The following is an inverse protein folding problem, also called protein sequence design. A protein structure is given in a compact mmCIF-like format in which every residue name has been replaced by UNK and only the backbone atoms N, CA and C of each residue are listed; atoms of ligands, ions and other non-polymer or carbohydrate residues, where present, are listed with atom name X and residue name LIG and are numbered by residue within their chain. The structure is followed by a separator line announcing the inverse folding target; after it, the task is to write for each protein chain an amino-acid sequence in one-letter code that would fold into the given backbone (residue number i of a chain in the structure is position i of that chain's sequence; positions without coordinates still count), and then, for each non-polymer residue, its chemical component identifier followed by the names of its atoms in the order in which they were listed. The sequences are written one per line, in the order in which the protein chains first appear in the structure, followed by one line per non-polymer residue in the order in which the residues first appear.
data_IF_276951062474
#
_entry.id   IF_276951062474
#
_cell.length_a   1.000
_cell.length_b   1.000
_cell.length_c   1.000
_cell.angle_alpha   90.00
_cell.angle_beta   90.00
_cell.angle_gamma   90.00
#
_symmetry.space_group_name_H-M   'P 1'
#
loop_
_entity.id
_entity.type
_entity.pdbx_description
1 polymer ?
#
# COMPACT_ATOMS: atom_id res chain seq x y z
N UNK A 1 -26.33 -14.42 62.56
CA UNK A 1 -26.03 -13.74 61.32
C UNK A 1 -24.69 -14.09 60.77
N UNK A 2 -24.45 -15.31 60.01
CA UNK A 2 -24.01 -15.44 58.85
C UNK A 2 -22.82 -14.95 58.17
N UNK A 3 -21.76 -15.82 57.84
CA UNK A 3 -21.06 -15.92 56.42
C UNK A 3 -21.10 -14.98 55.56
N UNK A 4 -20.45 -14.87 54.69
CA UNK A 4 -18.76 -15.63 54.24
C UNK A 4 -18.13 -14.91 53.24
N UNK A 5 -16.54 -15.38 53.18
CA UNK A 5 -15.88 -14.71 51.88
C UNK A 5 -15.82 -14.64 50.85
N UNK A 6 -16.01 -13.57 49.95
CA UNK A 6 -15.84 -14.08 48.76
C UNK A 6 -14.97 -14.12 47.97
N UNK A 7 -14.68 -15.41 47.31
CA UNK A 7 -12.99 -15.65 46.58
C UNK A 7 -13.51 -14.70 45.25
N UNK A 8 -12.26 -13.65 45.22
CA UNK A 8 -11.85 -13.29 43.67
C UNK A 8 -11.22 -13.95 42.81
N UNK A 9 -12.10 -14.55 42.33
CA UNK A 9 -11.15 -14.98 40.76
C UNK A 9 -10.91 -14.27 40.21
N UNK A 10 -9.69 -14.32 39.78
CA UNK A 10 -9.24 -13.19 38.90
C UNK A 10 -8.70 -13.90 37.57
N UNK A 11 -9.99 -14.01 36.45
CA UNK A 11 -9.68 -14.79 35.11
C UNK A 11 -8.56 -13.67 34.24
N UNK A 12 -7.31 -14.36 34.30
CA UNK A 12 -6.02 -13.76 33.66
C UNK A 12 -6.52 -14.10 32.33
N UNK A 13 -7.23 -13.81 31.19
CA UNK A 13 -6.98 -14.24 29.84
C UNK A 13 -5.85 -14.10 29.00
N UNK A 14 -5.12 -15.26 29.10
CA UNK A 14 -3.79 -15.32 28.79
C UNK A 14 -4.44 -15.33 27.14
N UNK A 15 -4.15 -14.48 26.24
CA UNK A 15 -4.30 -14.83 24.95
C UNK A 15 -2.68 -15.31 24.18
N UNK A 16 -2.84 -16.53 23.75
CA UNK A 16 -1.67 -17.47 23.44
C UNK A 16 -1.17 -16.27 22.02
N UNK A 17 -0.83 -14.94 21.95
CA UNK A 17 -0.26 -14.86 20.54
C UNK A 17 1.04 -15.24 20.85
N UNK A 18 1.75 -16.27 19.91
CA UNK A 18 3.01 -16.71 19.70
C UNK A 18 3.77 -15.44 19.91
N UNK A 19 5.44 -15.55 20.43
CA UNK A 19 5.96 -14.11 20.70
C UNK A 19 5.81 -13.40 19.64
N UNK A 20 5.70 -12.25 19.46
CA UNK A 20 5.98 -11.46 17.98
C UNK A 20 7.46 -11.06 18.95
N UNK A 21 8.19 -11.48 17.53
CA UNK A 21 9.43 -10.94 17.89
C UNK A 21 9.66 -9.25 16.90
N UNK A 22 10.22 -9.02 18.28
CA UNK A 22 10.11 -7.65 17.96
C UNK A 22 10.91 -6.99 16.18
N UNK A 23 11.81 -7.60 15.91
CA UNK A 23 12.22 -7.71 14.95
C UNK A 23 11.51 -7.71 13.50
N UNK A 24 10.73 -9.33 13.19
CA UNK A 24 9.44 -9.43 12.19
C UNK A 24 8.02 -7.89 12.58
N UNK A 25 8.24 -7.50 13.67
CA UNK A 25 6.90 -6.40 13.85
C UNK A 25 7.56 -4.92 13.42
N UNK A 26 9.00 -4.51 13.28
CA UNK A 26 9.56 -3.86 13.04
C UNK A 26 9.67 -3.77 11.56
N UNK A 27 10.43 -4.79 11.04
CA UNK A 27 10.41 -5.33 9.38
C UNK A 27 8.89 -5.30 8.31
N UNK A 28 7.77 -5.51 9.25
CA UNK A 28 6.41 -5.29 8.73
C UNK A 28 5.92 -4.01 8.60
N UNK A 29 6.26 -3.36 9.66
CA UNK A 29 6.37 -1.64 9.45
C UNK A 29 7.06 -0.99 8.57
N UNK A 30 8.43 -1.43 8.52
CA UNK A 30 9.43 -0.70 7.69
C UNK A 30 8.78 -1.29 6.05
N UNK A 31 8.50 -2.37 5.63
CA UNK A 31 8.01 -2.84 4.47
C UNK A 31 6.71 -2.02 4.40
N UNK A 32 5.61 -1.78 5.22
CA UNK A 32 4.34 -1.02 4.46
C UNK A 32 4.64 0.18 4.15
N UNK A 33 5.90 0.81 5.12
CA UNK A 33 6.40 2.19 4.86
C UNK A 33 6.83 2.46 3.35
N UNK A 34 7.55 0.91 3.10
CA UNK A 34 8.45 1.30 1.58
C UNK A 34 7.04 0.98 0.35
N UNK A 35 6.18 0.32 0.18
CA UNK A 35 4.93 -0.25 -0.06
C UNK A 35 3.99 1.52 -0.47
N UNK A 36 4.31 2.04 0.47
CA UNK A 36 3.53 3.36 0.48
C UNK A 36 3.98 4.16 0.17
N UNK A 37 5.10 4.73 0.36
CA UNK A 37 6.17 5.52 -0.64
C UNK A 37 6.35 4.77 -2.02
N UNK A 38 6.37 4.06 -2.68
CA UNK A 38 6.28 3.51 -3.90
C UNK A 38 5.29 4.15 -4.70
N UNK A 39 4.05 3.83 -3.84
CA UNK A 39 2.23 3.82 -4.56
C UNK A 39 2.41 5.60 -4.46
N UNK A 40 2.87 6.16 -3.47
CA UNK A 40 2.85 7.60 -3.52
C UNK A 40 3.83 8.23 -4.39
N UNK A 41 5.46 7.34 -4.93
CA UNK A 41 5.56 8.02 -5.67
C UNK A 41 4.81 8.06 -7.15
N UNK A 42 4.53 6.68 -7.52
CA UNK A 42 3.53 6.47 -8.63
C UNK A 42 2.29 7.62 -9.06
N UNK A 43 1.45 7.25 -7.89
CA UNK A 43 0.16 8.67 -7.67
C UNK A 43 0.84 9.53 -8.05
N UNK A 44 2.01 10.11 -7.23
CA UNK A 44 2.31 11.90 -7.93
C UNK A 44 3.33 11.83 -9.38
N UNK A 45 3.81 11.01 -9.93
CA UNK A 45 4.20 11.09 -11.07
C UNK A 45 3.15 11.00 -11.96
N UNK A 46 1.59 9.97 -11.76
CA UNK A 46 0.46 9.92 -12.77
C UNK A 46 -0.03 11.52 -12.49
N UNK A 47 -0.13 11.64 -11.18
CA UNK A 47 -0.72 13.37 -11.22
C UNK A 47 -0.23 14.55 -11.64
N UNK A 48 1.05 14.16 -11.92
CA UNK A 48 1.84 15.36 -12.43
C UNK A 48 1.57 14.84 -14.45
N UNK A 49 1.51 14.20 -14.84
CA UNK A 49 1.26 13.88 -15.88
C UNK A 49 0.18 14.60 -17.17
N UNK A 50 0.69 15.60 -18.24
CA UNK A 50 -0.09 16.41 -18.60
C UNK A 50 -1.31 15.30 -19.05
N UNK A 51 -1.70 14.51 -19.41
CA UNK A 51 -2.20 13.25 -19.99
C UNK A 51 -3.22 13.22 -19.15
N UNK A 52 -2.80 12.93 -17.64
CA UNK A 52 -3.94 12.89 -17.03
C UNK A 52 -4.78 14.27 -16.55
N UNK A 53 -4.36 15.15 -16.41
CA UNK A 53 -4.19 16.64 -16.23
C UNK A 53 -5.29 16.89 -17.00
N UNK A 54 -5.28 16.76 -18.36
CA UNK A 54 -6.05 17.26 -19.45
C UNK A 54 -7.45 16.79 -19.28
N UNK A 55 -6.97 15.34 -19.15
CA UNK A 55 -8.55 14.13 -18.83
C UNK A 55 -9.79 14.79 -17.53
N UNK A 56 -8.06 15.22 -16.49
CA UNK A 56 -8.95 15.29 -15.23
C UNK A 56 -10.15 16.87 -15.26
N UNK A 57 -9.33 17.58 -16.41
CA UNK A 57 -10.30 18.78 -15.97
C UNK A 57 -11.30 19.16 -17.41
N UNK A 58 -11.77 17.83 -18.09
CA UNK A 58 -12.91 17.58 -18.63
C UNK A 58 -13.91 16.64 -18.22
N UNK A 59 -14.94 17.20 -17.38
CA UNK A 59 -16.08 17.00 -16.01
C UNK A 59 -16.83 15.61 -17.15
N UNK A 60 -16.79 15.17 -18.42
CA UNK A 60 -17.50 14.75 -19.40
C UNK A 60 -17.01 13.27 -19.63
N UNK A 61 -15.60 13.29 -19.12
CA UNK A 61 -14.77 12.13 -19.12
C UNK A 61 -15.23 11.02 -17.77
N UNK A 62 -16.46 10.53 -17.84
CA UNK A 62 -16.98 9.43 -16.71
C UNK A 62 -16.62 8.43 -17.05
N UNK A 63 -15.40 7.68 -17.44
CA UNK A 63 -14.48 6.76 -17.02
C UNK A 63 -13.14 7.00 -17.24
N UNK A 64 -12.47 6.73 -16.48
CA UNK A 64 -10.90 7.11 -16.21
C UNK A 64 -10.17 6.84 -17.08
N UNK A 65 -9.72 7.96 -18.02
CA UNK A 65 -9.21 7.30 -19.36
C UNK A 65 -9.36 8.59 -19.96
N UNK A 66 -8.09 9.32 -20.21
CA UNK A 66 -7.36 10.18 -21.28
C UNK A 66 -7.79 9.95 -22.08
N UNK A 67 -8.32 10.99 -23.22
CA UNK A 67 -8.52 10.02 -24.54
C UNK A 67 -6.85 9.80 -25.14
N UNK A 68 -6.92 8.56 -25.31
CA UNK A 68 -5.22 7.93 -25.93
C UNK A 68 -4.19 7.42 -24.46
N UNK A 69 -5.16 7.28 -23.11
CA UNK A 69 -4.14 6.50 -22.58
C UNK A 69 -5.65 6.40 -21.27
N UNK A 70 -4.76 5.01 -20.89
CA UNK A 70 -5.34 4.53 -19.29
C UNK A 70 -4.84 4.92 -18.33
N UNK A 71 -5.47 5.02 -17.00
CA UNK A 71 -4.78 4.53 -16.02
C UNK A 71 -3.26 3.91 -15.71
N UNK A 72 -3.64 2.53 -16.20
CA UNK A 72 -2.91 1.88 -16.57
C UNK A 72 -1.58 1.97 -17.31
N UNK A 73 -2.02 2.71 -18.43
CA UNK A 73 -0.64 3.15 -19.44
C UNK A 73 0.00 4.12 -18.14
N UNK A 74 -0.81 4.84 -17.75
CA UNK A 74 -0.07 6.46 -17.15
C UNK A 74 0.72 5.57 -15.62
N UNK A 75 0.58 4.69 -14.93
CA UNK A 75 1.21 3.96 -14.45
C UNK A 75 2.68 3.06 -14.88
N UNK A 76 2.35 2.81 -15.86
CA UNK A 76 3.50 1.84 -16.15
C UNK A 76 4.46 2.96 -16.72
N UNK A 77 4.31 3.95 -17.54
CA UNK A 77 5.00 5.25 -17.76
C UNK A 77 5.64 5.95 -16.61
N UNK A 78 4.79 5.58 -15.56
CA UNK A 78 5.46 6.24 -14.36
C UNK A 78 6.51 5.63 -13.57
N UNK A 79 7.19 4.04 -14.02
CA UNK A 79 8.14 3.37 -13.20
C UNK A 79 9.03 3.55 -13.60
N UNK A 80 9.86 4.06 -14.76
CA UNK A 80 11.13 4.50 -14.46
C UNK A 80 11.39 5.44 -13.82
N UNK A 81 10.47 6.86 -13.45
CA UNK A 81 10.68 7.54 -12.53
C UNK A 81 10.58 7.45 -11.12
N UNK A 82 9.70 6.48 -10.68
CA UNK A 82 10.00 5.28 -9.59
C UNK A 82 10.75 4.28 -9.13
N UNK A 83 11.91 4.16 -10.42
CA UNK A 83 12.37 2.72 -10.39
C UNK A 83 13.48 2.67 -8.91
N UNK A 84 13.77 3.45 -8.21
CA UNK A 84 14.48 3.73 -7.03
C UNK A 84 13.17 2.91 -5.51
N UNK A 85 12.36 3.42 -5.63
CA UNK A 85 11.55 3.38 -4.36
C UNK A 85 10.88 2.02 -4.48
N UNK A 86 10.69 1.15 -5.56
CA UNK A 86 10.26 0.39 -6.26
C UNK A 86 11.42 -0.78 -6.10
N UNK A 87 12.72 -0.41 -6.03
CA UNK A 87 13.74 -1.60 -5.84
C UNK A 87 13.48 -1.90 -4.60
N UNK A 88 13.48 -0.05 -3.30
CA UNK A 88 13.50 -0.35 -1.87
C UNK A 88 12.50 -1.32 -1.46
N UNK A 89 11.26 -0.94 -1.81
CA UNK A 89 10.17 -1.82 -1.71
C UNK A 89 10.80 -3.33 -1.64
N UNK A 90 10.87 -3.93 -3.42
CA UNK A 90 11.74 -5.03 -3.59
C UNK A 90 12.19 -6.02 -2.50
N UNK A 91 13.54 -4.82 -2.05
CA UNK A 91 14.60 -5.44 -1.20
C UNK A 91 13.86 -5.48 0.37
N UNK A 92 13.17 -4.49 0.41
CA UNK A 92 12.68 -4.99 2.06
C UNK A 92 11.07 -5.83 2.20
N UNK A 93 10.64 -6.41 1.04
CA UNK A 93 9.88 -7.35 0.93
C UNK A 93 10.90 -8.53 1.11
N UNK A 94 11.77 -8.80 0.42
CA UNK A 94 12.64 -9.98 0.40
C UNK A 94 13.22 -9.84 1.61
N UNK A 95 13.93 -9.30 2.34
CA UNK A 95 13.97 -8.93 3.87
C UNK A 95 13.24 -9.43 4.63
N UNK A 96 11.99 -9.31 4.05
CA UNK A 96 10.92 -10.11 4.96
C UNK A 96 10.77 -11.18 4.97
N UNK A 97 11.04 -11.45 3.77
CA UNK A 97 9.98 -13.42 3.19
C UNK A 97 11.03 -14.03 2.50
N UNK A 98 11.79 -13.75 2.34
CA UNK A 98 12.84 -14.73 1.46
C UNK A 98 13.34 -13.49 0.16
N UNK A 99 14.79 -13.76 -0.21
CA UNK A 99 15.36 -13.48 -1.90
C UNK A 99 14.17 -13.78 -2.79
N UNK A 100 14.05 -13.37 -3.81
CA UNK A 100 13.13 -13.29 -5.02
C UNK A 100 12.03 -13.04 -4.53
N UNK A 101 11.13 -13.22 -3.33
CA UNK A 101 9.50 -13.09 -2.93
C UNK A 101 9.14 -12.02 -3.14
N UNK A 102 10.06 -10.49 -3.36
CA UNK A 102 9.72 -9.50 -3.57
C UNK A 102 9.62 -8.75 -5.00
N UNK A 103 10.47 -9.52 -5.97
CA UNK A 103 10.10 -9.14 -7.62
C UNK A 103 8.76 -9.77 -8.14
N UNK A 104 8.60 -11.41 -6.94
CA UNK A 104 7.36 -12.05 -7.43
C UNK A 104 5.96 -10.95 -7.04
N UNK A 105 6.00 -10.45 -5.74
CA UNK A 105 5.12 -9.55 -5.14
C UNK A 105 4.83 -8.19 -5.95
N UNK A 106 6.29 -7.91 -6.51
CA UNK A 106 5.83 -6.43 -7.50
C UNK A 106 5.30 -7.21 -8.52
N UNK A 107 5.26 -8.24 -8.95
CA UNK A 107 5.04 -8.40 -10.81
C UNK A 107 3.62 -9.29 -10.64
N UNK A 108 3.17 -9.58 -9.60
CA UNK A 108 2.32 -9.78 -9.42
C UNK A 108 0.88 -9.12 -8.70
N UNK A 109 0.68 -9.23 -7.02
CA UNK A 109 -0.20 -8.52 -5.99
C UNK A 109 -0.35 -6.86 -6.17
N UNK A 110 1.46 -6.34 -6.01
CA UNK A 110 1.31 -5.17 -6.34
C UNK A 110 0.44 -4.39 -7.45
N UNK A 111 1.24 -4.98 -8.87
CA UNK A 111 0.43 -4.36 -9.26
C UNK A 111 -0.86 -4.87 -10.33
N UNK A 112 -1.63 -5.62 -9.56
CA UNK A 112 -2.77 -6.16 -9.37
C UNK A 112 -3.98 -4.92 -8.54
N UNK A 113 -3.29 -4.47 -7.15
CA UNK A 113 -4.16 -3.90 -6.79
C UNK A 113 -3.78 -1.65 -7.21
N UNK A 114 -2.65 -1.99 -7.87
CA UNK A 114 -2.17 -0.72 -7.72
C UNK A 114 -3.22 -0.23 -8.58
N UNK A 115 -3.62 0.11 -9.80
CA UNK A 115 -4.39 0.70 -10.22
C UNK A 115 -6.01 1.50 -9.59
N UNK A 116 -6.31 0.14 -8.69
CA UNK A 116 -7.32 0.64 -7.82
C UNK A 116 -7.04 1.55 -6.79
N UNK A 117 -5.90 1.29 -6.17
CA UNK A 117 -5.16 1.75 -5.25
C UNK A 117 -4.43 3.40 -5.76
N UNK A 118 -4.35 3.45 -6.80
CA UNK A 118 -3.93 4.45 -7.65
C UNK A 118 -5.27 5.32 -7.73
N UNK A 119 -6.29 5.43 -8.54
CA UNK A 119 -7.47 5.94 -8.77
C UNK A 119 -8.48 6.43 -7.12
N UNK A 120 -8.10 5.65 -6.60
CA UNK A 120 -8.89 6.01 -4.88
C UNK A 120 -7.92 7.32 -4.45
N UNK A 121 -6.61 6.85 -4.64
CA UNK A 121 -5.70 8.05 -4.15
C UNK A 121 -6.05 9.60 -5.26
N UNK A 122 -5.68 9.35 -5.78
CA UNK A 122 -6.13 10.59 -7.03
C UNK A 122 -7.29 11.08 -6.82
N UNK A 123 -8.42 10.53 -6.92
CA UNK A 123 -9.93 10.86 -6.60
C UNK A 123 -9.80 12.04 -5.03
N UNK A 124 -9.30 11.28 -4.12
CA UNK A 124 -8.85 11.51 -2.25
C UNK A 124 -8.45 13.16 -3.06
N UNK A 125 -7.18 12.80 -4.03
CA UNK A 125 -6.31 14.15 -3.83
C UNK A 125 -7.03 15.64 -4.46
N UNK A 126 -8.14 15.44 -5.40
CA UNK A 126 -9.05 16.32 -6.01
C UNK A 126 -10.49 16.49 -4.99
N UNK A 127 -10.77 15.83 -4.26
CA UNK A 127 -11.80 16.08 -2.66
C UNK A 127 -10.83 17.51 -1.74
N UNK A 128 -9.63 17.59 -1.84
CA UNK A 128 -9.02 18.92 -0.94
C UNK A 128 -8.56 19.97 -1.55
#
# INVERSE_FOLDING_TARGET
MIMAPLFGAALVTAVATGPIDPGTATGRAGLQSRITATTDCIVRAVAADPRYRRASADATAVEATAPGATLGDLIVDSMPACASTVREMIDAWDATYGEGSGEAFFMGPFLDVLPTAASRLLDRAKAK
#
